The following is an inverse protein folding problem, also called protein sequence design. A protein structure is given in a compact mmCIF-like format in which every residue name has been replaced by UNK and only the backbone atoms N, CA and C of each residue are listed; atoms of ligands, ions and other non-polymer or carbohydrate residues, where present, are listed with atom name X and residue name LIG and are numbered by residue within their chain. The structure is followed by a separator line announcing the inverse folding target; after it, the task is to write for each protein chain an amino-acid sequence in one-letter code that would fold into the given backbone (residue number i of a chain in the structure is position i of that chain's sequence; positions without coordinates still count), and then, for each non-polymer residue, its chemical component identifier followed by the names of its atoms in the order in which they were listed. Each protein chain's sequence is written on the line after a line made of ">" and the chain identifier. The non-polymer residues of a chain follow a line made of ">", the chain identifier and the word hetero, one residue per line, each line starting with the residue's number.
data_IF_380527703951
#
_entry.id   IF_380527703951
#
_cell.length_a   1.000
_cell.length_b   1.000
_cell.length_c   1.000
_cell.angle_alpha   90.00
_cell.angle_beta   90.00
_cell.angle_gamma   90.00
#
_symmetry.space_group_name_H-M   'P 1'
#
loop_
_entity.id
_entity.type
_entity.pdbx_description
1 polymer ?
#
# COMPACT_ATOMS: atom_id res chain seq x y z
N UNK A 1 0.62 15.84 -25.90
CA UNK A 1 0.29 16.01 -24.32
C UNK A 1 1.15 14.93 -23.74
N UNK A 2 1.91 15.54 -22.91
CA UNK A 2 3.46 14.92 -22.31
C UNK A 2 2.77 14.16 -21.19
N UNK A 3 2.84 12.89 -21.42
CA UNK A 3 3.05 12.16 -20.04
C UNK A 3 3.37 12.24 -18.56
N UNK A 4 3.50 13.63 -18.83
CA UNK A 4 4.00 14.31 -17.07
C UNK A 4 3.77 14.01 -16.25
N UNK A 5 2.82 12.67 -16.12
CA UNK A 5 2.81 11.43 -14.83
C UNK A 5 3.82 11.07 -14.68
N UNK A 6 4.58 10.33 -15.30
CA UNK A 6 5.54 9.93 -15.10
C UNK A 6 7.13 10.70 -15.02
N UNK A 7 7.54 10.88 -13.67
CA UNK A 7 9.00 10.76 -12.80
C UNK A 7 9.42 11.21 -11.81
N UNK A 8 9.17 10.23 -10.98
CA UNK A 8 9.13 10.59 -9.47
C UNK A 8 8.47 11.13 -8.17
N UNK A 9 7.39 11.62 -8.33
CA UNK A 9 6.37 12.15 -7.60
C UNK A 9 5.65 10.60 -7.09
N UNK A 10 4.87 9.82 -8.24
CA UNK A 10 3.75 8.57 -7.56
C UNK A 10 4.39 7.87 -6.49
N UNK A 11 5.65 7.15 -6.69
CA UNK A 11 5.91 6.93 -5.04
C UNK A 11 6.18 7.19 -4.01
N UNK A 12 6.12 8.67 -3.97
CA UNK A 12 6.08 9.49 -2.75
C UNK A 12 4.62 9.74 -2.30
N UNK A 13 3.61 9.86 -3.14
CA UNK A 13 2.43 10.37 -2.91
C UNK A 13 1.77 8.76 -2.18
N UNK A 14 2.04 7.97 -3.23
CA UNK A 14 1.35 6.40 -2.59
C UNK A 14 2.35 6.28 -1.28
N UNK A 15 3.63 6.38 -1.05
CA UNK A 15 4.25 6.22 0.24
C UNK A 15 2.90 7.06 1.61
N UNK A 16 3.37 8.43 0.96
CA UNK A 16 2.00 9.16 2.44
C UNK A 16 0.75 8.71 2.11
N UNK A 17 0.07 8.41 1.35
CA UNK A 17 -1.49 7.88 1.74
C UNK A 17 -1.46 6.43 1.95
N UNK A 18 -0.15 5.56 2.26
CA UNK A 18 -0.11 4.43 2.91
C UNK A 18 0.01 4.53 4.79
N UNK A 19 0.80 5.85 4.85
CA UNK A 19 1.58 5.80 5.94
C UNK A 19 0.09 6.81 6.55
N UNK A 20 -0.77 7.37 6.02
CA UNK A 20 -2.11 7.80 6.59
C UNK A 20 -3.14 6.81 6.88
N UNK A 21 -2.96 6.12 5.86
CA UNK A 21 -3.64 4.65 6.10
C UNK A 21 -3.45 4.12 7.67
N UNK A 22 -2.10 3.74 7.49
CA UNK A 22 -1.91 2.83 8.61
C UNK A 22 -2.42 3.55 10.17
N UNK A 23 -2.16 5.06 9.73
CA UNK A 23 -2.62 5.38 11.27
C UNK A 23 -3.86 5.40 11.42
N UNK A 24 -4.29 5.66 10.35
CA UNK A 24 -6.31 5.59 10.52
C UNK A 24 -6.50 4.19 10.99
N UNK A 25 -6.08 2.84 10.53
CA UNK A 25 -6.48 2.09 10.89
C UNK A 25 -6.40 1.40 12.32
N UNK A 26 -5.01 1.94 12.79
CA UNK A 26 -4.55 1.73 14.28
C UNK A 26 -5.72 2.41 15.27
N UNK A 27 -6.60 3.62 14.81
CA UNK A 27 -6.98 4.39 15.75
C UNK A 27 -8.18 3.45 15.91
N UNK A 28 -8.59 2.80 14.59
CA UNK A 28 -10.05 1.98 14.84
C UNK A 28 -9.44 -0.04 15.10
N UNK A 29 -8.66 -0.14 15.21
CA UNK A 29 -7.98 -0.99 15.64
C UNK A 29 -8.81 -1.71 16.97
N UNK A 30 -9.04 -3.09 16.70
CA UNK A 30 -9.95 -4.30 17.50
C UNK A 30 -9.06 -5.58 17.52
N UNK A 31 -9.73 -6.47 18.56
CA UNK A 31 -9.09 -7.94 18.49
C UNK A 31 -8.82 -8.44 16.94
N UNK A 32 -10.08 -8.26 16.09
CA UNK A 32 -9.69 -8.72 15.08
C UNK A 32 -8.78 -8.11 13.86
N UNK A 33 -7.70 -7.25 14.38
CA UNK A 33 -7.58 -5.77 13.47
C UNK A 33 -6.19 -6.55 13.42
N UNK A 34 -5.77 -7.64 13.60
CA UNK A 34 -4.08 -8.30 13.30
C UNK A 34 -4.05 -8.36 11.68
N UNK A 35 -4.85 -8.94 10.93
CA UNK A 35 -4.49 -9.00 8.99
C UNK A 35 -4.20 -7.94 8.57
N UNK A 36 -5.51 -6.99 8.75
CA UNK A 36 -4.61 -5.41 8.26
C UNK A 36 -4.21 -4.90 8.20
N UNK A 37 -3.66 -4.63 9.76
CA UNK A 37 -2.54 -3.67 10.26
C UNK A 37 -1.25 -4.74 9.99
N UNK A 38 -1.32 -5.98 9.68
CA UNK A 38 -0.03 -6.66 9.03
C UNK A 38 0.45 -6.29 8.09
N UNK A 39 -0.71 -6.49 6.61
CA UNK A 39 -0.94 -6.10 5.56
C UNK A 39 -0.45 -4.99 5.32
N UNK A 40 -0.80 -3.64 5.78
CA UNK A 40 -0.75 -2.48 5.29
C UNK A 40 0.43 -1.82 6.34
N UNK A 41 0.76 -2.53 7.19
CA UNK A 41 2.79 -2.25 8.15
C UNK A 41 3.47 -2.52 6.42
N UNK A 42 3.12 -3.82 6.16
CA UNK A 42 3.99 -4.25 5.22
C UNK A 42 4.21 -3.41 3.73
N UNK A 43 2.80 -3.19 3.59
CA UNK A 43 3.03 -2.41 2.46
C UNK A 43 3.63 -0.73 2.47
N UNK A 44 3.52 -0.65 4.08
CA UNK A 44 4.20 0.76 4.21
C UNK A 44 5.72 0.87 4.13
N UNK A 45 6.31 -0.30 4.95
CA UNK A 45 7.40 -0.58 5.20
C UNK A 45 8.54 -0.85 3.32
N UNK A 46 7.53 -1.77 2.88
CA UNK A 46 8.04 -1.45 1.45
C UNK A 46 8.07 -0.65 0.42
N UNK A 47 7.13 0.33 0.67
CA UNK A 47 7.40 1.59 -0.15
C UNK A 47 8.09 3.19 0.53
N UNK A 48 8.59 1.95 2.15
CA UNK A 48 9.64 3.83 2.56
C UNK A 48 10.48 2.59 2.06
N UNK A 49 11.37 1.69 2.11
CA UNK A 49 12.44 1.09 1.68
C UNK A 49 12.81 0.42 0.14
N UNK A 50 11.56 0.78 -0.59
CA UNK A 50 11.74 0.72 -2.09
C UNK A 50 12.66 2.10 -2.65
N UNK A 51 14.34 1.61 -2.66
CA UNK A 51 15.26 2.51 -3.42
C UNK A 51 14.25 3.01 -5.17
N UNK A 52 14.84 3.68 -5.59
CA UNK A 52 14.69 4.13 -6.79
C UNK A 52 15.46 2.98 -7.97
N UNK A 53 16.29 2.50 -7.64
CA UNK A 53 17.15 1.41 -8.09
C UNK A 53 16.30 -0.02 -8.20
N UNK A 54 15.44 -0.63 -7.39
CA UNK A 54 14.83 -1.36 -7.60
C UNK A 54 13.88 -0.96 -8.69
N UNK A 55 13.44 -0.12 -8.43
CA UNK A 55 12.32 0.37 -9.36
C UNK A 55 12.93 0.58 -11.05
N UNK A 56 13.65 1.05 -11.01
CA UNK A 56 15.25 0.51 -12.24
C UNK A 56 15.82 -0.63 -12.84
N UNK A 57 15.44 -1.57 -11.91
CA UNK A 57 15.98 -2.75 -12.63
C UNK A 57 14.79 -3.93 -13.13
N UNK A 58 13.89 -3.56 -12.02
CA UNK A 58 12.46 -4.29 -12.19
C UNK A 58 11.86 -4.00 -13.59
N UNK A 59 11.74 -4.80 -14.35
CA UNK A 59 10.29 -3.95 -15.07
C UNK A 59 9.39 -3.83 -14.19
N UNK A 60 8.46 -2.45 -14.63
CA UNK A 60 7.83 -1.75 -14.53
C UNK A 60 6.36 -1.96 -14.45
N UNK A 61 5.84 -3.13 -15.58
CA UNK A 61 4.50 -3.64 -15.49
C UNK A 61 4.64 -4.76 -14.21
N UNK A 62 5.41 -5.92 -13.85
CA UNK A 62 5.59 -6.73 -13.00
C UNK A 62 5.80 -5.64 -11.85
N UNK A 63 6.13 -5.10 -11.21
CA UNK A 63 6.38 -4.22 -10.31
C UNK A 63 4.64 -3.58 -10.10
N UNK A 64 4.38 -2.65 -10.98
CA UNK A 64 2.78 -1.86 -10.64
C UNK A 64 1.68 -3.35 -10.45
N UNK A 65 1.88 -4.36 -10.70
CA UNK A 65 0.90 -5.18 -10.50
C UNK A 65 0.71 -5.85 -9.30
N UNK A 66 2.38 -6.40 -9.01
CA UNK A 66 2.72 -6.93 -7.73
C UNK A 66 2.28 -5.73 -6.29
N UNK A 67 2.40 -4.37 -6.80
CA UNK A 67 1.91 -3.48 -6.04
C UNK A 67 0.12 -3.30 -5.59
N UNK A 68 -0.79 -3.70 -6.96
CA UNK A 68 -2.02 -3.60 -7.03
C UNK A 68 -2.61 -4.70 -6.35
N UNK A 69 -1.79 -5.88 -6.86
CA UNK A 69 -2.51 -7.19 -5.82
C UNK A 69 -1.89 -7.25 -4.27
N UNK A 70 -0.76 -6.44 -3.95
CA UNK A 70 -0.94 -6.24 -2.46
C UNK A 70 -1.89 -5.12 -1.84
N UNK A 71 -2.29 -4.26 -2.53
CA UNK A 71 -3.64 -3.13 -2.28
C UNK A 71 -4.72 -3.49 -1.79
N UNK A 72 -4.93 -4.50 -3.27
CA UNK A 72 -6.41 -5.47 -3.01
C UNK A 72 -6.48 -6.39 -1.96
N UNK A 73 -5.10 -6.95 -1.57
CA UNK A 73 -4.96 -7.74 -0.23
C UNK A 73 -5.73 -7.46 0.60
N UNK A 74 -5.08 -5.80 0.91
CA UNK A 74 -4.95 -4.95 1.94
C UNK A 74 -6.77 -4.71 2.13
N UNK A 75 -7.10 -3.98 1.41
CA UNK A 75 -8.65 -3.31 0.85
C UNK A 75 -9.46 -4.48 1.22
N UNK A 76 -9.12 -6.18 0.57
CA UNK A 76 -9.89 -6.79 1.07
C UNK A 76 -10.34 -7.66 2.56
N UNK A 77 -8.60 -7.68 3.26
CA UNK A 77 -8.69 -7.58 4.77
C UNK A 77 -9.27 -6.99 5.55
N UNK A 78 -9.79 -5.31 4.83
CA UNK A 78 -10.30 -4.06 5.95
C UNK A 78 -11.74 -4.52 5.31
N UNK A 79 -12.11 -4.88 4.34
CA UNK A 79 -13.93 -5.01 4.49
C UNK A 79 -14.04 -6.33 4.94
N UNK A 80 -13.38 -7.03 5.13
CA UNK A 80 -13.57 -8.38 5.92
C UNK A 80 -13.90 -8.50 7.55
N UNK A 81 -12.96 -7.26 7.69
CA UNK A 81 -12.39 -6.73 9.25
C UNK A 81 -13.55 -6.07 9.91
N UNK A 82 -14.01 -5.37 9.48
CA UNK A 82 -14.73 -3.86 9.27
C UNK A 82 -15.86 -3.47 8.82
N UNK A 83 -16.18 -4.28 7.41
CA UNK A 83 -17.41 -3.66 6.99
C UNK A 83 -18.20 -5.24 7.14
N UNK A 84 -17.66 -6.41 7.30
CA UNK A 84 -18.56 -7.21 7.27
C UNK A 84 -18.89 -7.81 8.84
N UNK A 85 -17.94 -7.51 9.75
CA UNK A 85 -17.96 -8.25 10.95
C UNK A 85 -19.09 -7.72 11.77
N UNK A 86 -20.87 -7.64 10.74
CA UNK A 86 -21.80 -7.17 11.42
C UNK A 86 -22.44 -8.70 12.14
#
# INVERSE_FOLDING_TARGET
>A
MELLILRNDIPRSLRVSIADLVGELEKIANDRSYQPLRLAHQLNVDLRFSTRDDLAQADLQTTLNGLLARINALSDSIRQTYLEAL
#
